data_IF_053650270999
#
_entry.id   IF_053650270999
#
_cell.length_a   1.000
_cell.length_b   1.000
_cell.length_c   1.000
_cell.angle_alpha   90.00
_cell.angle_beta   90.00
_cell.angle_gamma   90.00
#
_symmetry.space_group_name_H-M   'P 1'
#
loop_
_entity.id
_entity.type
_entity.pdbx_description
1 polymer ?
#
# COMPACT_ATOMS: atom_id res chain seq x y z
N UNK A 1 -9.15 2.73 -20.97
CA UNK A 1 -8.90 1.50 -21.50
C UNK A 1 -9.80 0.93 -22.12
N UNK A 2 -10.61 0.00 -23.19
CA UNK A 2 -11.57 -0.93 -22.82
C UNK A 2 -11.30 -2.04 -22.90
N UNK A 3 -12.47 -2.86 -21.86
CA UNK A 3 -12.07 -4.10 -21.59
C UNK A 3 -11.37 -5.04 -22.38
N UNK A 4 -11.72 -5.17 -23.76
CA UNK A 4 -10.79 -5.80 -24.60
C UNK A 4 -9.35 -6.49 -24.80
N UNK A 5 -9.08 -4.90 -24.50
CA UNK A 5 -7.42 -4.32 -24.23
C UNK A 5 -6.68 -4.41 -23.29
N UNK A 6 -7.55 -5.22 -21.89
CA UNK A 6 -7.00 -5.89 -20.71
C UNK A 6 -6.91 -7.12 -21.15
N UNK A 7 -7.89 -7.97 -21.36
CA UNK A 7 -7.77 -9.43 -21.58
C UNK A 7 -6.48 -9.73 -22.50
N UNK A 8 -6.53 -8.90 -23.58
CA UNK A 8 -4.92 -9.49 -24.53
C UNK A 8 -3.60 -8.98 -23.29
N UNK A 9 -3.21 -7.99 -22.44
CA UNK A 9 -2.68 -7.98 -21.83
C UNK A 9 -2.15 -8.75 -21.02
N UNK A 10 -3.39 -9.43 -20.39
CA UNK A 10 -3.46 -10.38 -19.50
C UNK A 10 -3.00 -12.08 -19.67
N UNK A 11 -3.00 -11.95 -21.06
CA UNK A 11 -2.68 -12.89 -22.04
C UNK A 11 -1.98 -13.24 -22.42
N UNK A 12 -0.40 -11.88 -22.16
CA UNK A 12 0.61 -12.11 -22.97
C UNK A 12 1.90 -12.93 -21.83
N UNK A 13 2.69 -13.31 -22.63
CA UNK A 13 3.41 -14.23 -22.02
C UNK A 13 4.15 -13.09 -20.96
N UNK A 14 4.76 -13.64 -19.63
CA UNK A 14 4.99 -12.46 -18.08
C UNK A 14 6.47 -11.82 -18.73
N UNK A 15 7.23 -12.66 -19.39
CA UNK A 15 8.63 -11.83 -19.63
C UNK A 15 8.31 -11.17 -20.81
N UNK A 16 7.29 -10.91 -21.91
CA UNK A 16 6.76 -9.89 -22.63
C UNK A 16 6.15 -8.82 -22.04
N UNK A 17 5.12 -8.86 -21.19
CA UNK A 17 4.32 -8.18 -20.42
C UNK A 17 5.63 -6.72 -19.50
N UNK A 18 6.58 -7.66 -18.79
CA UNK A 18 7.11 -6.82 -17.87
C UNK A 18 8.02 -5.84 -18.51
N UNK A 19 8.27 -6.42 -19.50
CA UNK A 19 9.27 -5.30 -21.25
C UNK A 19 8.69 -4.56 -21.28
N UNK A 20 7.57 -4.95 -21.91
CA UNK A 20 6.37 -3.41 -22.00
C UNK A 20 5.82 -2.64 -21.15
N UNK A 21 5.79 -3.18 -19.68
CA UNK A 21 5.55 -2.29 -19.02
C UNK A 21 6.56 -1.36 -18.21
N UNK A 22 8.35 -1.92 -18.11
CA UNK A 22 8.93 -1.20 -17.85
C UNK A 22 9.67 0.16 -18.63
N UNK A 23 9.42 -0.38 -20.20
CA UNK A 23 9.62 0.69 -21.37
C UNK A 23 8.96 2.15 -20.91
N UNK A 24 7.30 1.91 -20.36
CA UNK A 24 6.62 2.70 -20.22
C UNK A 24 7.08 3.92 -18.70
N UNK A 25 7.24 2.42 -17.80
CA UNK A 25 8.44 3.21 -16.05
C UNK A 25 9.49 3.99 -16.86
N UNK A 26 10.18 3.37 -18.01
CA UNK A 26 11.42 4.47 -18.11
C UNK A 26 10.64 5.47 -18.74
N UNK A 27 10.52 5.46 -19.45
CA UNK A 27 9.87 6.76 -20.73
C UNK A 27 8.78 7.95 -19.26
N UNK A 28 8.44 7.80 -18.54
CA UNK A 28 7.52 8.64 -17.61
C UNK A 28 7.90 8.79 -16.47
N UNK A 29 8.72 7.60 -15.29
CA UNK A 29 9.30 8.07 -14.12
C UNK A 29 10.62 7.71 -13.92
N UNK A 30 11.29 7.33 -15.30
CA UNK A 30 13.06 7.15 -14.99
C UNK A 30 13.03 6.12 -13.92
N UNK A 31 14.22 5.77 -13.57
CA UNK A 31 14.31 4.77 -12.56
C UNK A 31 14.26 5.76 -11.03
N UNK A 32 13.44 6.54 -10.57
CA UNK A 32 13.04 7.23 -9.81
C UNK A 32 12.50 6.17 -8.80
N UNK A 33 12.22 6.30 -7.76
CA UNK A 33 11.34 5.62 -6.68
C UNK A 33 10.97 6.27 -5.61
N UNK A 34 9.76 6.28 -4.85
CA UNK A 34 9.13 7.32 -4.46
C UNK A 34 9.12 6.46 -2.82
N UNK A 35 10.04 6.68 -1.66
CA UNK A 35 9.41 6.23 -0.67
C UNK A 35 8.67 6.76 0.48
N UNK A 36 7.43 5.64 0.90
CA UNK A 36 6.91 6.38 1.71
C UNK A 36 6.23 5.08 3.20
N UNK A 37 6.05 5.86 3.78
CA UNK A 37 5.82 5.22 5.31
C UNK A 37 4.39 5.17 5.83
N UNK A 38 3.89 4.22 6.39
CA UNK A 38 2.43 4.56 6.34
C UNK A 38 2.23 3.46 8.19
N UNK A 39 1.41 4.41 8.93
CA UNK A 39 1.35 3.99 10.35
C UNK A 39 0.05 3.43 10.71
N UNK A 40 0.03 2.36 11.05
CA UNK A 40 -1.62 1.29 11.50
C UNK A 40 -1.93 2.61 12.83
N UNK A 41 -2.94 3.56 12.65
CA UNK A 41 -3.20 4.29 13.35
C UNK A 41 -4.49 4.07 14.45
N UNK A 42 -4.77 3.27 14.26
CA UNK A 42 -5.91 2.47 14.66
C UNK A 42 -6.19 1.03 14.11
N UNK A 43 -6.10 0.03 15.36
CA UNK A 43 -6.02 -1.39 14.85
C UNK A 43 -6.82 -2.49 15.79
N UNK A 44 -7.71 -3.03 14.57
CA UNK A 44 -8.71 -4.00 15.07
C UNK A 44 -9.97 -3.86 15.43
N UNK A 45 -10.50 -4.96 15.68
CA UNK A 45 -12.25 -4.28 15.88
C UNK A 45 -13.19 -2.86 14.86
N UNK A 46 -12.69 -3.67 13.51
CA UNK A 46 -13.25 -3.51 12.15
C UNK A 46 -14.83 -3.95 12.43
N UNK A 47 -15.78 -3.37 12.29
CA UNK A 47 -17.19 -3.32 11.97
C UNK A 47 -17.00 -4.17 10.43
N UNK A 48 -16.55 -4.67 9.50
CA UNK A 48 -16.52 -4.88 8.30
C UNK A 48 -15.90 -5.81 8.17
N UNK A 49 -16.65 -7.29 7.20
CA UNK A 49 -16.51 -8.47 7.07
C UNK A 49 -15.60 -8.93 5.64
N UNK A 50 -14.35 -8.16 5.90
CA UNK A 50 -13.45 -8.24 4.92
C UNK A 50 -12.91 -9.47 4.57
N UNK A 51 -12.85 -10.44 4.05
CA UNK A 51 -12.49 -11.94 4.34
C UNK A 51 -10.78 -12.58 4.29
N UNK A 52 -10.20 -11.18 3.73
CA UNK A 52 -8.58 -11.02 3.86
C UNK A 52 -7.85 -9.96 4.69
N UNK A 53 -8.91 -9.19 5.78
CA UNK A 53 -8.62 -8.40 6.51
C UNK A 53 -8.24 -8.75 7.56
N UNK A 54 -6.87 -9.01 8.62
CA UNK A 54 -6.48 -8.91 9.27
C UNK A 54 -7.56 -8.66 10.35
N UNK A 55 -7.72 -7.37 10.34
CA UNK A 55 -8.23 -6.19 11.33
C UNK A 55 -9.97 -6.15 11.47
N UNK A 56 -10.92 -7.14 11.02
CA UNK A 56 -12.35 -7.75 10.58
C UNK A 56 -12.43 -7.77 11.85
N UNK A 57 -13.24 -7.58 13.10
CA UNK A 57 -14.24 -8.31 13.91
C UNK A 57 -14.61 -9.24 14.23
N UNK A 58 -14.97 -10.21 12.70
CA UNK A 58 -15.62 -11.15 12.00
C UNK A 58 -14.55 -12.19 12.22
N UNK A 59 -13.19 -12.06 12.29
CA UNK A 59 -12.52 -13.37 12.13
C UNK A 59 -11.08 -13.22 13.06
N UNK A 60 -10.73 -14.72 13.86
CA UNK A 60 -10.25 -14.66 14.84
C UNK A 60 -8.11 -14.77 13.78
N UNK A 61 -7.80 -13.22 14.27
CA UNK A 61 -6.42 -13.16 13.67
C UNK A 61 -5.37 -12.91 14.26
N UNK A 62 -5.53 -13.01 16.02
CA UNK A 62 -4.79 -12.08 16.64
C UNK A 62 -3.79 -11.46 16.71
N UNK A 63 -4.58 -10.02 15.66
CA UNK A 63 -3.60 -8.57 15.33
C UNK A 63 -4.19 -7.61 16.60
N UNK A 64 -3.04 -7.59 16.66
CA UNK A 64 -3.51 -6.34 17.58
C UNK A 64 -3.72 -5.35 17.85
N UNK A 65 -4.93 -5.26 18.77
CA UNK A 65 -5.98 -4.23 18.95
C UNK A 65 -5.57 -3.00 19.81
N UNK A 66 -5.94 -1.65 19.26
CA UNK A 66 -5.82 -0.48 20.35
C UNK A 66 -6.63 0.71 19.25
N UNK A 67 -6.58 0.98 20.62
CA UNK A 67 -7.53 2.96 20.12
C UNK A 67 -6.81 3.44 18.95
N UNK A 68 -7.20 4.49 18.44
CA UNK A 68 -6.70 5.37 17.72
C UNK A 68 -5.34 6.00 18.27
N UNK A 69 -4.30 6.37 17.49
CA UNK A 69 -2.82 6.73 18.34
C UNK A 69 -3.28 8.26 18.87
N UNK A 70 -2.77 8.92 19.84
CA UNK A 70 -2.55 10.07 19.92
C UNK A 70 -1.85 11.07 19.00
N UNK A 71 -2.15 12.12 18.90
CA UNK A 71 -1.11 12.95 17.78
C UNK A 71 -0.70 13.20 18.02
N UNK A 72 0.01 13.14 18.90
CA UNK A 72 1.75 13.49 19.38
C UNK A 72 2.92 12.10 18.71
N UNK A 73 1.95 10.83 19.14
CA UNK A 73 2.82 9.83 18.76
C UNK A 73 2.68 9.49 17.36
N UNK A 74 1.56 10.11 16.65
CA UNK A 74 1.81 10.03 14.87
C UNK A 74 2.27 11.33 14.24
N UNK A 75 2.62 12.28 14.68
CA UNK A 75 3.75 13.45 14.73
C UNK A 75 5.21 12.42 15.03
N UNK A 76 5.24 12.22 16.15
CA UNK A 76 6.21 11.13 16.07
C UNK A 76 6.74 10.03 15.16
N UNK A 77 6.23 9.39 14.85
CA UNK A 77 5.88 8.33 13.32
C UNK A 77 6.37 9.16 12.46
N UNK A 78 5.55 9.68 12.09
CA UNK A 78 5.65 11.20 10.97
C UNK A 78 7.46 11.65 10.73
N UNK A 79 7.79 12.23 12.15
CA UNK A 79 9.22 12.91 12.02
C UNK A 79 10.28 11.42 11.99
N UNK A 80 10.11 10.70 12.56
CA UNK A 80 10.89 9.22 12.19
C UNK A 80 10.94 8.74 10.94
N UNK A 81 9.64 8.67 10.05
CA UNK A 81 9.41 8.67 8.67
C UNK A 81 10.03 9.82 7.46
N UNK A 82 10.01 10.86 8.46
CA UNK A 82 10.90 11.74 7.50
C UNK A 82 12.15 11.72 7.29
N UNK A 83 13.26 11.21 8.84
CA UNK A 83 14.39 11.10 9.48
C UNK A 83 14.84 9.72 8.24
N UNK A 84 14.35 8.86 7.93
CA UNK A 84 14.58 7.63 7.08
C UNK A 84 14.35 8.00 5.84
N UNK A 85 13.81 9.36 5.26
CA UNK A 85 13.78 9.59 3.65
C UNK A 85 12.34 9.14 3.32
N UNK A 86 11.35 9.29 3.68
CA UNK A 86 10.75 9.02 3.67
C UNK A 86 10.00 10.33 2.83
N UNK A 87 9.19 10.15 1.88
CA UNK A 87 8.70 11.52 1.02
C UNK A 87 7.26 11.82 1.16
N UNK A 88 6.75 10.64 1.45
CA UNK A 88 4.92 10.55 2.32
C UNK A 88 5.12 9.87 3.14
N UNK A 89 3.95 10.61 4.01
CA UNK A 89 3.77 9.80 5.45
C UNK A 89 2.12 9.69 5.49
N UNK A 90 1.83 8.30 5.79
CA UNK A 90 -0.03 7.91 5.86
C UNK A 90 -0.17 7.48 6.77
N UNK A 91 -1.49 8.00 7.12
CA UNK A 91 -2.20 6.94 8.49
C UNK A 91 -2.98 6.17 8.60
#
# INVERSE_FOLDING_TARGET
>A
MRKENIDKLLELPLPELIVKADKIRKRFTGNRVELCNILNAKSGLCSQDCKFCAQSARHKTGSPVYPLKSKADMLEAARRAKEIGAERFDI
#
